data_IF_874060085705
#
_entry.id   IF_874060085705
#
_cell.length_a   1.000
_cell.length_b   1.000
_cell.length_c   1.000
_cell.angle_alpha   90.00
_cell.angle_beta   90.00
_cell.angle_gamma   90.00
#
_symmetry.space_group_name_H-M   'P 1'
#
loop_
_entity.id
_entity.type
_entity.pdbx_description
1 polymer ?
2 non-polymer ?
3 non-polymer ?
4 water ?
#
# COMPACT_ATOMS: atom_id res chain seq x y z
N UNK A 1 15.24 -5.00 -4.98
CA UNK A 1 13.86 -5.24 -5.51
C UNK A 1 13.19 -6.33 -4.68
N UNK A 2 11.87 -6.40 -4.76
CA UNK A 2 11.11 -7.52 -4.23
C UNK A 2 10.24 -8.09 -5.34
N UNK A 3 9.88 -9.36 -5.21
CA UNK A 3 9.07 -10.04 -6.20
C UNK A 3 8.03 -10.92 -5.53
N UNK A 4 6.92 -11.12 -6.23
CA UNK A 4 5.85 -12.00 -5.78
C UNK A 4 5.22 -12.70 -6.99
N UNK A 5 5.08 -14.01 -6.91
CA UNK A 5 4.45 -14.82 -7.94
C UNK A 5 3.12 -15.37 -7.48
N UNK A 6 2.08 -15.11 -8.26
CA UNK A 6 0.74 -15.60 -7.94
C UNK A 6 0.61 -17.09 -8.22
N UNK A 7 1.38 -17.61 -9.17
CA UNK A 7 1.37 -19.04 -9.43
C UNK A 7 1.98 -19.78 -8.24
N UNK A 8 1.18 -20.64 -7.61
CA UNK A 8 1.63 -21.37 -6.46
C UNK A 8 1.52 -20.59 -5.17
N UNK A 9 1.02 -19.35 -5.24
CA UNK A 9 0.91 -18.52 -4.04
C UNK A 9 -0.06 -19.11 -3.03
N UNK A 10 0.28 -18.94 -1.75
CA UNK A 10 -0.59 -19.36 -0.67
C UNK A 10 -0.40 -18.36 0.46
N UNK A 11 -1.18 -18.51 1.56
CA UNK A 11 -1.03 -17.53 2.63
C UNK A 11 0.41 -17.40 3.14
N UNK A 12 1.15 -18.51 3.17
CA UNK A 12 2.51 -18.43 3.68
C UNK A 12 3.42 -17.60 2.76
N UNK A 13 3.37 -17.84 1.45
CA UNK A 13 4.28 -17.15 0.54
C UNK A 13 3.92 -15.68 0.42
N UNK A 14 2.63 -15.38 0.45
CA UNK A 14 2.20 -14.00 0.45
C UNK A 14 2.69 -13.31 1.72
N UNK A 15 2.57 -13.97 2.86
CA UNK A 15 3.05 -13.40 4.11
C UNK A 15 4.54 -13.10 4.07
N UNK A 16 5.28 -13.99 3.45
CA UNK A 16 6.70 -13.81 3.30
C UNK A 16 7.02 -12.63 2.40
N UNK A 17 6.29 -12.50 1.30
CA UNK A 17 6.46 -11.39 0.38
C UNK A 17 6.19 -10.06 1.11
N UNK A 18 5.15 -10.00 1.93
CA UNK A 18 4.83 -8.76 2.61
C UNK A 18 5.89 -8.43 3.64
N UNK A 19 6.43 -9.45 4.31
CA UNK A 19 7.55 -9.25 5.22
C UNK A 19 8.75 -8.65 4.46
N UNK A 20 9.01 -9.19 3.28
CA UNK A 20 10.14 -8.75 2.47
C UNK A 20 9.93 -7.32 1.98
N UNK A 21 8.69 -7.01 1.61
CA UNK A 21 8.32 -5.65 1.17
C UNK A 21 8.58 -4.65 2.29
N UNK A 22 8.09 -4.94 3.49
CA UNK A 22 8.37 -4.10 4.65
C UNK A 22 9.86 -3.92 4.86
N UNK A 23 10.61 -5.02 4.77
CA UNK A 23 12.03 -4.98 5.13
C UNK A 23 12.89 -4.38 4.05
N UNK A 24 12.30 -4.14 2.87
CA UNK A 24 12.99 -3.45 1.77
C UNK A 24 12.96 -1.93 1.95
N UNK A 25 12.17 -1.44 2.88
CA UNK A 25 12.04 0.00 3.10
C UNK A 25 13.04 0.45 4.15
N UNK A 26 13.80 1.51 3.85
CA UNK A 26 14.83 1.96 4.80
C UNK A 26 14.28 2.73 5.99
N UNK A 27 14.96 2.63 7.12
CA UNK A 27 14.61 3.42 8.29
C UNK A 27 15.86 3.58 9.14
N UNK A 28 15.93 4.68 9.86
CA UNK A 28 17.07 4.95 10.71
C UNK A 28 16.74 4.68 12.17
N UNK A 29 15.45 4.75 12.49
CA UNK A 29 15.00 4.50 13.85
C UNK A 29 13.64 3.83 13.89
N UNK A 30 13.32 3.32 15.07
CA UNK A 30 12.01 2.78 15.38
C UNK A 30 11.40 3.63 16.47
N UNK A 31 10.07 3.74 16.44
CA UNK A 31 9.32 4.45 17.44
C UNK A 31 8.34 3.42 18.02
N UNK A 32 8.47 3.15 19.31
CA UNK A 32 7.72 2.08 19.96
C UNK A 32 7.87 0.79 19.16
N UNK A 33 9.11 0.54 18.75
CA UNK A 33 9.49 -0.68 18.03
C UNK A 33 8.90 -0.81 16.63
N UNK A 34 8.40 0.29 16.07
CA UNK A 34 7.86 0.29 14.71
C UNK A 34 8.77 1.10 13.83
N UNK A 35 9.24 0.53 12.69
CA UNK A 35 10.06 1.31 11.77
C UNK A 35 9.45 2.66 11.38
N UNK A 36 10.26 3.70 11.54
CA UNK A 36 9.89 5.03 11.12
C UNK A 36 10.45 5.28 9.74
N UNK A 37 9.57 5.42 8.75
CA UNK A 37 10.01 5.73 7.39
C UNK A 37 10.74 7.07 7.34
N UNK A 38 11.65 7.18 6.38
CA UNK A 38 12.53 8.35 6.34
C UNK A 38 11.78 9.61 5.90
N UNK A 39 12.23 10.78 6.37
CA UNK A 39 11.59 12.03 5.93
C UNK A 39 11.73 12.26 4.42
N UNK A 40 12.87 11.86 3.88
CA UNK A 40 13.13 12.02 2.46
C UNK A 40 14.30 11.15 2.00
N UNK A 41 14.31 10.87 0.70
CA UNK A 41 15.39 10.16 0.04
C UNK A 41 15.61 10.81 -1.32
N UNK A 42 16.84 11.19 -1.61
CA UNK A 42 17.14 11.83 -2.89
C UNK A 42 17.46 10.82 -3.98
N UNK A 43 17.02 11.14 -5.19
CA UNK A 43 17.37 10.38 -6.36
C UNK A 43 16.62 9.07 -6.54
N UNK A 44 17.25 8.15 -7.24
CA UNK A 44 16.60 6.90 -7.62
C UNK A 44 16.34 5.97 -6.44
N UNK A 45 17.14 6.12 -5.39
CA UNK A 45 17.01 5.29 -4.20
C UNK A 45 15.70 5.51 -3.47
N UNK A 46 14.94 6.50 -3.91
CA UNK A 46 13.64 6.78 -3.33
C UNK A 46 12.62 5.71 -3.70
N UNK A 47 12.92 4.93 -4.72
CA UNK A 47 11.91 4.04 -5.31
C UNK A 47 12.30 2.58 -5.22
N UNK A 48 11.37 1.80 -4.68
CA UNK A 48 11.49 0.35 -4.61
C UNK A 48 10.76 -0.22 -5.80
N UNK A 49 11.37 -1.20 -6.45
CA UNK A 49 10.68 -1.90 -7.53
C UNK A 49 10.13 -3.22 -7.04
N UNK A 50 8.83 -3.42 -7.28
CA UNK A 50 8.11 -4.67 -6.97
C UNK A 50 7.78 -5.39 -8.26
N UNK A 51 8.35 -6.57 -8.46
CA UNK A 51 8.04 -7.38 -9.62
C UNK A 51 6.90 -8.34 -9.29
N UNK A 52 5.76 -8.17 -9.94
CA UNK A 52 4.59 -8.99 -9.69
C UNK A 52 4.30 -9.84 -10.90
N UNK A 53 4.03 -11.13 -10.67
CA UNK A 53 3.75 -12.07 -11.75
C UNK A 53 2.36 -12.63 -11.58
N UNK A 54 1.54 -12.55 -12.62
CA UNK A 54 0.22 -13.16 -12.54
C UNK A 54 0.33 -14.69 -12.67
N UNK A 55 -0.79 -15.37 -12.58
CA UNK A 55 -0.76 -16.82 -12.56
C UNK A 55 -0.08 -17.41 -13.81
N UNK A 56 -0.22 -16.70 -14.94
CA UNK A 56 0.37 -17.15 -16.20
C UNK A 56 1.85 -16.77 -16.35
N UNK A 57 2.40 -16.05 -15.38
CA UNK A 57 3.80 -15.69 -15.42
C UNK A 57 4.09 -14.39 -16.15
N UNK A 58 3.04 -13.68 -16.55
CA UNK A 58 3.19 -12.34 -17.10
C UNK A 58 3.43 -11.38 -15.96
N UNK A 59 4.17 -10.31 -16.23
CA UNK A 59 4.65 -9.48 -15.15
C UNK A 59 4.50 -7.98 -15.36
N UNK A 60 4.30 -7.28 -14.25
CA UNK A 60 4.46 -5.84 -14.21
C UNK A 60 5.48 -5.50 -13.12
N UNK A 61 6.16 -4.38 -13.30
CA UNK A 61 7.04 -3.85 -12.27
C UNK A 61 6.42 -2.58 -11.70
N UNK A 62 6.29 -2.51 -10.39
CA UNK A 62 5.62 -1.40 -9.72
C UNK A 62 6.64 -0.57 -8.93
N UNK A 63 6.61 0.75 -9.11
CA UNK A 63 7.54 1.64 -8.40
C UNK A 63 6.86 2.20 -7.18
N UNK A 64 7.50 2.01 -6.03
CA UNK A 64 6.96 2.43 -4.74
C UNK A 64 7.88 3.45 -4.07
N UNK A 65 7.32 4.57 -3.64
CA UNK A 65 8.08 5.58 -2.91
C UNK A 65 8.32 5.06 -1.49
N UNK A 66 9.58 4.94 -1.10
CA UNK A 66 9.90 4.24 0.14
C UNK A 66 9.69 5.11 1.39
N UNK A 67 9.37 6.38 1.19
CA UNK A 67 9.10 7.27 2.33
C UNK A 67 7.65 7.17 2.77
N UNK A 68 6.76 6.69 1.90
CA UNK A 68 5.35 6.67 2.26
C UNK A 68 4.59 5.44 1.74
N UNK A 69 5.31 4.50 1.12
CA UNK A 69 4.75 3.29 0.51
C UNK A 69 3.68 3.61 -0.56
N UNK A 70 3.75 4.79 -1.17
CA UNK A 70 2.81 5.11 -2.26
C UNK A 70 3.32 4.58 -3.58
N UNK A 71 2.43 3.91 -4.31
CA UNK A 71 2.71 3.48 -5.68
C UNK A 71 2.68 4.71 -6.58
N UNK A 72 3.75 4.88 -7.33
CA UNK A 72 3.93 6.00 -8.26
C UNK A 72 3.50 5.67 -9.65
N UNK A 73 3.78 4.43 -10.06
CA UNK A 73 3.53 4.01 -11.41
C UNK A 73 4.01 2.60 -11.59
N UNK A 74 3.93 2.09 -12.82
CA UNK A 74 4.32 0.71 -13.07
C UNK A 74 4.70 0.55 -14.55
N UNK A 75 5.44 -0.50 -14.83
CA UNK A 75 5.88 -0.85 -16.17
C UNK A 75 5.21 -2.15 -16.60
N UNK A 76 4.56 -2.12 -17.75
CA UNK A 76 3.99 -3.31 -18.35
C UNK A 76 4.54 -3.45 -19.75
N UNK A 77 5.37 -4.48 -19.95
CA UNK A 77 6.11 -4.70 -21.19
C UNK A 77 7.02 -3.52 -21.54
N UNK A 78 6.66 -2.70 -22.54
CA UNK A 78 7.51 -1.56 -22.90
C UNK A 78 6.82 -0.21 -22.67
N UNK A 79 5.70 -0.23 -21.95
CA UNK A 79 4.96 1.00 -21.63
C UNK A 79 4.97 1.26 -20.13
N UNK A 80 5.37 2.47 -19.75
CA UNK A 80 5.27 2.86 -18.36
C UNK A 80 3.98 3.66 -18.16
N UNK A 81 3.47 3.60 -16.94
CA UNK A 81 2.23 4.25 -16.53
C UNK A 81 2.47 4.95 -15.21
N UNK A 82 2.12 6.23 -15.13
CA UNK A 82 2.32 7.00 -13.90
C UNK A 82 1.04 7.76 -13.53
N UNK A 83 0.82 7.92 -12.23
CA UNK A 83 -0.31 8.72 -11.76
C UNK A 83 -0.10 10.17 -12.19
N UNK A 84 -1.21 10.88 -12.35
CA UNK A 84 -1.16 12.28 -12.71
C UNK A 84 -1.01 13.14 -11.46
N UNK A 85 0.21 13.22 -10.95
CA UNK A 85 0.50 13.96 -9.73
C UNK A 85 2.00 14.27 -9.74
N UNK A 86 2.41 15.36 -9.08
CA UNK A 86 3.81 15.77 -9.14
C UNK A 86 4.82 14.71 -8.64
N UNK A 87 4.48 13.96 -7.60
CA UNK A 87 5.41 12.96 -7.09
C UNK A 87 5.70 11.88 -8.12
N UNK A 88 4.69 11.52 -8.92
CA UNK A 88 4.86 10.48 -9.91
C UNK A 88 5.59 11.01 -11.13
N UNK A 89 5.36 12.27 -11.45
CA UNK A 89 6.10 12.90 -12.55
C UNK A 89 7.59 12.88 -12.20
N UNK A 90 7.90 13.20 -10.94
CA UNK A 90 9.27 13.14 -10.47
C UNK A 90 9.82 11.72 -10.57
N UNK A 91 9.01 10.75 -10.15
CA UNK A 91 9.46 9.36 -10.15
C UNK A 91 9.87 8.94 -11.53
N UNK A 92 9.14 9.45 -12.53
CA UNK A 92 9.38 9.09 -13.91
C UNK A 92 10.71 9.64 -14.43
N UNK A 93 11.35 10.51 -13.67
CA UNK A 93 12.71 10.92 -14.02
C UNK A 93 13.75 9.86 -13.69
N UNK A 94 13.35 8.85 -12.90
CA UNK A 94 14.28 7.88 -12.32
C UNK A 94 13.99 6.42 -12.66
N UNK A 95 12.73 6.04 -12.74
CA UNK A 95 12.35 4.66 -13.00
C UNK A 95 11.70 4.48 -14.37
N UNK A 96 11.95 3.31 -14.96
CA UNK A 96 11.35 2.89 -16.23
C UNK A 96 11.66 3.81 -17.40
N UNK A 97 12.81 4.46 -17.38
CA UNK A 97 13.13 5.42 -18.43
C UNK A 97 13.33 4.75 -19.79
N UNK A 98 13.62 3.45 -19.77
CA UNK A 98 13.84 2.67 -20.98
C UNK A 98 12.54 2.27 -21.66
N UNK A 99 11.40 2.56 -21.04
CA UNK A 99 10.12 2.29 -21.66
C UNK A 99 10.01 3.05 -22.97
N UNK A 100 9.41 2.41 -23.99
CA UNK A 100 9.28 3.04 -25.29
C UNK A 100 8.28 4.22 -25.28
N UNK A 101 7.33 4.19 -24.36
CA UNK A 101 6.41 5.31 -24.17
C UNK A 101 5.94 5.36 -22.72
N UNK A 102 5.55 6.56 -22.30
CA UNK A 102 5.01 6.80 -20.97
C UNK A 102 3.59 7.31 -21.08
N UNK A 103 2.66 6.59 -20.46
CA UNK A 103 1.29 7.06 -20.34
C UNK A 103 1.06 7.63 -18.95
N UNK A 104 0.56 8.85 -18.87
CA UNK A 104 0.12 9.41 -17.61
C UNK A 104 -1.36 9.07 -17.44
N UNK A 105 -1.67 8.35 -16.38
CA UNK A 105 -3.03 7.94 -16.08
C UNK A 105 -3.88 9.18 -15.85
N UNK A 106 -5.17 9.12 -16.20
CA UNK A 106 -6.03 10.31 -16.07
C UNK A 106 -6.62 10.50 -14.68
N UNK A 107 -5.78 10.27 -13.68
CA UNK A 107 -6.15 10.51 -12.28
C UNK A 107 -4.89 10.45 -11.44
N UNK A 108 -4.93 11.11 -10.30
CA UNK A 108 -3.91 10.97 -9.26
C UNK A 108 -4.07 9.64 -8.52
N UNK A 109 -3.11 9.32 -7.66
CA UNK A 109 -3.12 8.05 -6.96
C UNK A 109 -3.60 8.14 -5.52
N UNK A 110 -4.67 8.89 -5.28
CA UNK A 110 -5.35 8.78 -4.00
C UNK A 110 -6.68 8.07 -4.15
N UNK A 111 -7.21 7.57 -3.04
CA UNK A 111 -8.39 6.74 -3.09
C UNK A 111 -9.59 7.50 -3.65
N UNK A 112 -9.74 8.76 -3.26
CA UNK A 112 -10.86 9.56 -3.71
C UNK A 112 -10.95 9.60 -5.24
N UNK A 113 -9.83 9.91 -5.88
CA UNK A 113 -9.82 10.03 -7.35
C UNK A 113 -9.89 8.68 -8.03
N UNK A 114 -9.25 7.66 -7.45
CA UNK A 114 -9.32 6.34 -8.03
C UNK A 114 -10.74 5.76 -8.00
N UNK A 115 -11.44 5.98 -6.89
CA UNK A 115 -12.81 5.50 -6.73
C UNK A 115 -13.76 6.17 -7.73
N UNK A 116 -13.57 7.47 -7.94
CA UNK A 116 -14.35 8.16 -8.95
C UNK A 116 -14.10 7.57 -10.34
N UNK A 117 -12.83 7.35 -10.70
CA UNK A 117 -12.48 6.78 -11.99
C UNK A 117 -13.02 5.37 -12.16
N UNK A 118 -12.98 4.58 -11.09
CA UNK A 118 -13.45 3.19 -11.14
C UNK A 118 -14.96 3.11 -11.12
N UNK A 119 -15.59 4.19 -10.64
CA UNK A 119 -17.05 4.25 -10.56
C UNK A 119 -17.62 3.48 -9.39
N UNK A 120 -16.76 3.21 -8.40
CA UNK A 120 -17.07 2.31 -7.30
C UNK A 120 -16.21 2.69 -6.09
N UNK A 121 -16.78 2.70 -4.88
CA UNK A 121 -15.91 2.87 -3.70
C UNK A 121 -15.21 1.56 -3.32
N UNK A 122 -14.10 1.65 -2.58
CA UNK A 122 -13.36 0.49 -2.07
C UNK A 122 -14.21 -0.54 -1.42
N UNK A 123 -15.23 -0.06 -0.73
CA UNK A 123 -16.12 -0.90 0.04
C UNK A 123 -16.79 -1.98 -0.79
N UNK A 124 -16.91 -1.71 -2.09
CA UNK A 124 -17.65 -2.58 -2.99
C UNK A 124 -16.76 -3.38 -3.94
N UNK A 125 -15.44 -3.25 -3.78
CA UNK A 125 -14.50 -3.96 -4.66
C UNK A 125 -13.86 -5.12 -3.92
N UNK A 126 -14.16 -6.36 -4.35
CA UNK A 126 -13.50 -7.48 -3.66
C UNK A 126 -11.97 -7.47 -3.80
N UNK A 127 -11.29 -7.82 -2.72
CA UNK A 127 -9.84 -7.95 -2.75
C UNK A 127 -9.44 -9.34 -2.29
N UNK A 128 -8.17 -9.68 -2.54
CA UNK A 128 -7.68 -11.02 -2.29
C UNK A 128 -6.59 -11.35 -3.28
N UNK A 129 -6.05 -12.56 -3.21
CA UNK A 129 -5.00 -12.93 -4.15
C UNK A 129 -5.59 -13.16 -5.56
N UNK A 130 -6.78 -13.76 -5.68
CA UNK A 130 -7.32 -13.82 -7.05
C UNK A 130 -7.56 -12.44 -7.63
N UNK A 131 -8.02 -11.48 -6.83
CA UNK A 131 -8.21 -10.12 -7.34
C UNK A 131 -6.89 -9.49 -7.76
N UNK A 132 -5.82 -9.78 -7.03
CA UNK A 132 -4.50 -9.26 -7.40
C UNK A 132 -4.03 -9.86 -8.73
N UNK A 133 -4.29 -11.14 -8.92
CA UNK A 133 -4.00 -11.79 -10.21
C UNK A 133 -4.73 -11.06 -11.33
N UNK A 134 -6.00 -10.78 -11.10
CA UNK A 134 -6.81 -10.04 -12.06
C UNK A 134 -6.26 -8.65 -12.30
N UNK A 135 -5.84 -8.00 -11.22
CA UNK A 135 -5.35 -6.62 -11.31
C UNK A 135 -4.08 -6.55 -12.16
N UNK A 136 -3.15 -7.45 -11.93
CA UNK A 136 -1.91 -7.53 -12.73
C UNK A 136 -2.25 -7.72 -14.20
N UNK A 137 -3.17 -8.64 -14.49
CA UNK A 137 -3.54 -8.92 -15.88
C UNK A 137 -4.18 -7.70 -16.54
N UNK A 138 -5.03 -7.01 -15.78
CA UNK A 138 -5.66 -5.78 -16.29
C UNK A 138 -4.63 -4.72 -16.62
N UNK A 139 -3.64 -4.55 -15.75
CA UNK A 139 -2.67 -3.49 -15.95
C UNK A 139 -1.73 -3.76 -17.12
N UNK A 140 -1.71 -4.99 -17.61
CA UNK A 140 -0.86 -5.36 -18.74
C UNK A 140 -1.28 -4.66 -20.01
N UNK A 141 -2.57 -4.35 -20.14
CA UNK A 141 -3.10 -3.71 -21.35
C UNK A 141 -3.97 -2.52 -20.98
N UNK A 142 -3.53 -1.35 -21.44
CA UNK A 142 -4.11 -0.09 -20.98
C UNK A 142 -5.63 0.02 -21.16
N UNK A 143 -6.29 0.36 -20.06
CA UNK A 143 -7.71 0.64 -20.01
C UNK A 143 -7.91 1.48 -18.73
N UNK A 144 -8.08 2.80 -18.84
CA UNK A 144 -7.92 3.63 -17.64
C UNK A 144 -9.02 3.35 -16.60
N UNK A 145 -10.24 3.09 -17.06
CA UNK A 145 -11.34 2.81 -16.14
C UNK A 145 -11.08 1.49 -15.42
N UNK A 146 -10.73 0.46 -16.18
CA UNK A 146 -10.40 -0.84 -15.59
C UNK A 146 -9.17 -0.75 -14.68
N UNK A 147 -8.20 0.05 -15.10
CA UNK A 147 -6.97 0.18 -14.33
C UNK A 147 -7.24 0.82 -12.98
N UNK A 148 -8.23 1.70 -12.87
CA UNK A 148 -8.50 2.35 -11.59
C UNK A 148 -8.92 1.32 -10.54
N UNK A 149 -9.79 0.38 -10.92
CA UNK A 149 -10.20 -0.67 -10.02
C UNK A 149 -9.04 -1.61 -9.71
N UNK A 150 -8.26 -1.95 -10.74
CA UNK A 150 -7.09 -2.80 -10.53
C UNK A 150 -6.08 -2.16 -9.57
N UNK A 151 -5.88 -0.85 -9.69
CA UNK A 151 -4.95 -0.18 -8.81
C UNK A 151 -5.50 -0.11 -7.39
N UNK A 152 -6.81 0.01 -7.21
CA UNK A 152 -7.38 -0.05 -5.87
C UNK A 152 -7.09 -1.41 -5.22
N UNK A 153 -7.17 -2.48 -6.01
CA UNK A 153 -6.81 -3.80 -5.51
C UNK A 153 -5.30 -3.90 -5.20
N UNK A 154 -4.49 -3.44 -6.13
CA UNK A 154 -3.05 -3.53 -5.98
C UNK A 154 -2.54 -2.78 -4.75
N UNK A 155 -3.05 -1.57 -4.54
CA UNK A 155 -2.61 -0.74 -3.43
C UNK A 155 -2.92 -1.43 -2.10
N UNK A 156 -4.12 -2.01 -2.00
CA UNK A 156 -4.53 -2.57 -0.74
C UNK A 156 -3.86 -3.90 -0.45
N UNK A 157 -3.55 -4.67 -1.49
CA UNK A 157 -2.94 -5.98 -1.29
C UNK A 157 -1.41 -5.91 -1.17
N UNK A 158 -0.84 -4.74 -1.39
CA UNK A 158 0.61 -4.59 -1.26
C UNK A 158 0.92 -3.52 -0.21
N UNK A 159 0.80 -2.23 -0.55
CA UNK A 159 1.13 -1.17 0.39
C UNK A 159 0.34 -1.23 1.70
N UNK A 160 -0.98 -1.41 1.64
CA UNK A 160 -1.77 -1.39 2.89
C UNK A 160 -1.49 -2.62 3.75
N UNK A 161 -1.28 -3.77 3.11
CA UNK A 161 -0.88 -4.99 3.81
C UNK A 161 0.49 -4.83 4.46
N UNK A 162 1.40 -4.13 3.79
CA UNK A 162 2.71 -3.83 4.39
C UNK A 162 2.56 -2.96 5.64
N UNK A 163 1.66 -1.99 5.59
CA UNK A 163 1.46 -1.05 6.69
C UNK A 163 0.78 -1.65 7.91
N UNK A 164 -0.12 -2.61 7.68
CA UNK A 164 -0.94 -3.17 8.75
C UNK A 164 -0.99 -4.69 8.71
N UNK A 165 -0.51 -5.34 9.77
CA UNK A 165 -0.61 -6.79 9.88
C UNK A 165 -2.05 -7.31 9.73
N UNK A 166 -3.03 -6.56 10.25
CA UNK A 166 -4.41 -6.96 10.13
C UNK A 166 -4.83 -7.04 8.66
N UNK A 167 -4.38 -6.09 7.85
CA UNK A 167 -4.76 -6.10 6.43
C UNK A 167 -4.05 -7.26 5.72
N UNK A 168 -2.77 -7.48 6.05
CA UNK A 168 -2.06 -8.65 5.56
C UNK A 168 -2.85 -9.93 5.85
N UNK A 169 -3.35 -10.07 7.08
CA UNK A 169 -4.12 -11.24 7.47
C UNK A 169 -5.44 -11.35 6.71
N UNK A 170 -6.07 -10.20 6.47
CA UNK A 170 -7.31 -10.19 5.69
C UNK A 170 -7.06 -10.72 4.28
N UNK A 171 -5.92 -10.35 3.69
CA UNK A 171 -5.62 -10.84 2.35
C UNK A 171 -5.27 -12.33 2.40
N UNK A 172 -4.56 -12.77 3.43
CA UNK A 172 -4.29 -14.19 3.59
C UNK A 172 -5.60 -15.01 3.67
N UNK A 173 -6.61 -14.46 4.33
CA UNK A 173 -7.90 -15.14 4.44
C UNK A 173 -8.61 -15.17 3.09
N UNK A 174 -8.18 -14.28 2.19
CA UNK A 174 -8.72 -14.19 0.84
C UNK A 174 -7.73 -14.74 -0.22
N UNK A 175 -6.98 -15.78 0.14
CA UNK A 175 -5.97 -16.31 -0.77
C UNK A 175 -6.60 -17.00 -1.98
N UNK A 176 -7.79 -17.57 -1.80
CA UNK A 176 -8.42 -18.40 -2.85
C UNK A 176 -9.86 -17.96 -3.10
N UNK A 177 -10.28 -16.89 -2.43
CA UNK A 177 -11.63 -16.34 -2.58
C UNK A 177 -11.61 -14.85 -2.23
N UNK A 178 -11.93 -14.01 -3.20
CA UNK A 178 -11.97 -12.57 -2.95
C UNK A 178 -13.17 -12.20 -2.05
N UNK A 179 -13.01 -11.11 -1.31
CA UNK A 179 -14.11 -10.55 -0.53
C UNK A 179 -13.85 -9.07 -0.32
N UNK A 180 -14.92 -8.27 -0.30
CA UNK A 180 -14.77 -6.85 -0.08
C UNK A 180 -14.08 -6.64 1.27
N UNK A 181 -13.33 -5.54 1.38
CA UNK A 181 -12.62 -5.30 2.65
C UNK A 181 -13.56 -5.09 3.82
N UNK A 182 -13.14 -5.51 5.02
CA UNK A 182 -13.90 -5.25 6.22
C UNK A 182 -13.90 -3.75 6.50
N UNK A 183 -14.85 -3.31 7.32
CA UNK A 183 -14.89 -1.93 7.78
C UNK A 183 -13.61 -1.55 8.52
N UNK A 184 -13.06 -2.51 9.27
CA UNK A 184 -11.81 -2.28 9.97
C UNK A 184 -10.68 -2.02 8.99
N UNK A 185 -10.64 -2.74 7.89
CA UNK A 185 -9.61 -2.53 6.88
C UNK A 185 -9.69 -1.10 6.34
N UNK A 186 -10.90 -0.68 5.95
CA UNK A 186 -11.12 0.69 5.46
C UNK A 186 -10.67 1.73 6.49
N UNK A 187 -11.09 1.54 7.75
CA UNK A 187 -10.73 2.49 8.81
C UNK A 187 -9.23 2.61 9.01
N UNK A 188 -8.50 1.49 9.01
CA UNK A 188 -7.05 1.51 9.14
C UNK A 188 -6.40 2.25 7.98
N UNK A 189 -6.83 1.93 6.75
CA UNK A 189 -6.32 2.61 5.57
C UNK A 189 -6.49 4.13 5.67
N UNK A 190 -7.67 4.54 6.10
CA UNK A 190 -8.02 5.96 6.23
C UNK A 190 -7.27 6.64 7.36
N UNK A 191 -6.73 5.85 8.29
CA UNK A 191 -6.12 6.40 9.50
C UNK A 191 -4.59 6.24 9.57
N UNK A 192 -3.94 5.79 8.49
CA UNK A 192 -2.51 5.48 8.58
C UNK A 192 -1.69 6.72 8.91
N UNK A 193 -1.98 7.83 8.21
CA UNK A 193 -1.28 9.08 8.50
C UNK A 193 -1.53 9.53 9.94
N UNK A 194 -2.77 9.49 10.38
CA UNK A 194 -3.13 9.96 11.70
C UNK A 194 -2.51 9.09 12.79
N UNK A 195 -2.58 7.78 12.61
CA UNK A 195 -1.97 6.87 13.57
C UNK A 195 -0.47 7.09 13.65
N UNK A 196 0.15 7.22 12.47
CA UNK A 196 1.59 7.46 12.38
C UNK A 196 1.99 8.71 13.15
N UNK A 197 1.24 9.78 12.95
CA UNK A 197 1.51 11.05 13.63
C UNK A 197 1.38 10.90 15.15
N UNK A 198 0.29 10.28 15.60
CA UNK A 198 0.05 10.22 17.03
C UNK A 198 1.05 9.32 17.75
N UNK A 199 1.49 8.26 17.09
CA UNK A 199 2.49 7.37 17.67
C UNK A 199 3.82 8.14 17.85
N UNK A 200 4.20 8.93 16.86
CA UNK A 200 5.39 9.77 16.98
C UNK A 200 5.22 10.85 18.06
N UNK A 201 4.03 11.46 18.11
CA UNK A 201 3.76 12.49 19.12
C UNK A 201 3.69 11.91 20.55
N UNK A 202 3.40 10.62 20.62
CA UNK A 202 3.29 9.95 21.91
C UNK A 202 4.67 9.86 22.57
N UNK A 203 5.70 9.85 21.73
CA UNK A 203 7.07 9.93 22.22
C UNK A 203 7.33 11.37 22.68
N UNK A 204 7.45 11.56 23.98
CA UNK A 204 7.47 12.88 24.56
C UNK A 204 6.18 13.14 25.32
N UNK A 205 5.26 12.19 25.24
CA UNK A 205 3.99 12.27 25.93
C UNK A 205 3.68 10.96 26.67
N UNK A 206 4.71 10.22 27.07
CA UNK A 206 4.56 8.98 27.85
C UNK A 206 3.68 7.91 27.20
N UNK A 207 3.76 7.83 25.88
CA UNK A 207 3.01 6.84 25.11
C UNK A 207 1.56 7.24 24.88
N UNK A 208 1.18 8.45 25.28
CA UNK A 208 -0.20 8.90 25.19
C UNK A 208 -0.41 9.75 23.95
N UNK A 209 -1.43 9.39 23.15
CA UNK A 209 -1.79 10.20 21.97
C UNK A 209 -2.21 11.61 22.36
N UNK A 210 -1.73 12.60 21.60
CA UNK A 210 -2.15 13.98 21.77
C UNK A 210 -3.60 14.13 21.40
N UNK A 211 -3.99 13.39 20.36
CA UNK A 211 -5.36 13.37 19.85
C UNK A 211 -5.78 11.91 19.60
N UNK A 212 -6.85 11.46 20.27
CA UNK A 212 -7.28 10.08 20.05
C UNK A 212 -7.65 9.83 18.58
N UNK A 213 -7.48 8.58 18.16
CA UNK A 213 -7.86 8.13 16.81
C UNK A 213 -9.03 7.16 16.93
N UNK A 214 -10.12 7.41 16.18
CA UNK A 214 -11.27 6.49 16.19
C UNK A 214 -11.16 5.53 15.01
N UNK A 215 -11.23 4.24 15.31
CA UNK A 215 -11.20 3.17 14.32
C UNK A 215 -12.46 2.35 14.42
N UNK A 216 -12.63 1.45 13.46
CA UNK A 216 -13.60 0.37 13.57
C UNK A 216 -12.82 -0.92 13.77
N UNK A 217 -13.26 -1.74 14.73
CA UNK A 217 -12.51 -2.95 15.05
C UNK A 217 -13.00 -4.14 14.21
N UNK A 218 -12.41 -5.31 14.46
CA UNK A 218 -12.70 -6.50 13.66
C UNK A 218 -14.12 -7.04 13.84
N UNK A 219 -14.82 -6.54 14.85
CA UNK A 219 -16.20 -6.94 15.10
C UNK A 219 -17.19 -5.90 14.59
N UNK A 220 -16.67 -4.83 14.00
CA UNK A 220 -17.51 -3.80 13.42
C UNK A 220 -17.88 -2.68 14.37
N UNK A 221 -17.25 -2.64 15.54
CA UNK A 221 -17.56 -1.60 16.54
C UNK A 221 -16.57 -0.44 16.54
N UNK A 222 -17.05 0.76 16.87
CA UNK A 222 -16.18 1.92 17.08
C UNK A 222 -15.29 1.73 18.30
N UNK A 223 -14.01 2.05 18.14
CA UNK A 223 -13.08 2.03 19.24
C UNK A 223 -12.21 3.26 19.16
N UNK A 224 -11.78 3.74 20.33
CA UNK A 224 -10.95 4.91 20.41
C UNK A 224 -9.56 4.46 20.86
N UNK A 225 -8.55 4.88 20.10
CA UNK A 225 -7.16 4.55 20.39
C UNK A 225 -6.56 5.78 21.03
N UNK A 226 -6.06 5.63 22.26
CA UNK A 226 -5.56 6.77 23.03
C UNK A 226 -4.09 6.66 23.42
N UNK A 227 -3.51 5.48 23.29
CA UNK A 227 -2.11 5.31 23.69
C UNK A 227 -1.49 4.07 23.06
N UNK A 228 -0.17 3.95 23.23
CA UNK A 228 0.61 2.96 22.51
C UNK A 228 0.48 1.55 23.05
N UNK A 229 -0.31 1.35 24.13
CA UNK A 229 -0.54 -0.02 24.63
C UNK A 229 -1.69 -0.68 23.87
N UNK A 230 -2.38 0.08 23.04
CA UNK A 230 -3.40 -0.49 22.18
C UNK A 230 -2.80 -1.53 21.23
N UNK A 231 -3.56 -2.59 20.97
CA UNK A 231 -3.13 -3.65 20.07
C UNK A 231 -2.86 -3.09 18.66
N UNK A 232 -3.53 -2.01 18.29
CA UNK A 232 -3.27 -1.46 16.96
C UNK A 232 -1.81 -0.99 16.88
N UNK A 233 -1.26 -0.52 17.99
CA UNK A 233 0.13 -0.06 18.04
C UNK A 233 1.12 -1.18 18.36
N UNK A 234 0.75 -2.09 19.26
CA UNK A 234 1.69 -3.14 19.66
C UNK A 234 1.79 -4.31 18.68
N UNK A 235 0.75 -4.55 17.89
CA UNK A 235 0.73 -5.75 17.06
C UNK A 235 0.43 -5.46 15.58
N UNK A 236 -0.31 -4.39 15.32
CA UNK A 236 -0.94 -4.22 14.01
C UNK A 236 -0.09 -3.37 13.06
N UNK A 237 0.04 -2.08 13.33
CA UNK A 237 0.77 -1.19 12.42
C UNK A 237 2.25 -1.62 12.34
N UNK A 238 2.83 -1.57 11.13
CA UNK A 238 4.18 -2.09 10.89
C UNK A 238 5.17 -1.07 10.36
N UNK A 239 4.65 0.09 9.94
CA UNK A 239 5.44 1.17 9.34
C UNK A 239 4.81 2.50 9.72
N UNK A 240 5.64 3.49 10.05
CA UNK A 240 5.15 4.82 10.40
C UNK A 240 5.53 5.82 9.31
N UNK A 241 4.53 6.54 8.81
CA UNK A 241 4.76 7.71 7.96
C UNK A 241 5.42 8.79 8.81
N UNK A 242 6.54 9.32 8.32
CA UNK A 242 7.25 10.36 9.07
C UNK A 242 6.41 11.63 9.20
N UNK A 243 6.37 12.24 10.39
CA UNK A 243 5.57 13.45 10.58
C UNK A 243 5.99 14.59 9.68
N UNK A 244 7.22 14.51 9.16
CA UNK A 244 7.72 15.52 8.23
C UNK A 244 6.92 15.52 6.93
N UNK A 245 6.19 14.43 6.69
CA UNK A 245 5.43 14.23 5.45
C UNK A 245 3.93 14.15 5.68
N UNK A 246 3.48 14.74 6.79
CA UNK A 246 2.07 14.69 7.18
C UNK A 246 1.51 16.13 7.27
X LIG B 1 -4.59 2.95 27.07
X LIG B 1 -5.77 3.29 27.97
X LIG B 1 -6.32 2.02 28.64
X LIG B 1 -6.60 0.95 27.60
X LIG B 1 -5.36 0.74 26.74
X LIG B 1 -5.56 -0.25 25.61
X LIG B 1 -5.46 5.58 28.79
X LIG B 1 -5.00 6.44 29.94
X LIG B 1 -5.37 4.26 28.98
X LIG B 1 -7.50 2.33 29.36
X LIG B 1 -6.96 -0.27 28.24
X LIG B 1 -4.98 1.98 26.14
X LIG B 1 -6.41 0.26 24.60
X LIG B 1 -5.90 6.07 27.76
X LIG B 1 -3.86 2.59 27.61
X LIG B 1 -6.49 3.67 27.43
X LIG B 1 -5.65 1.69 29.27
X LIG B 1 -7.34 1.25 27.03
X LIG B 1 -4.63 0.43 27.30
X LIG B 1 -4.69 -0.46 25.22
X LIG B 1 -5.96 -1.07 25.97
X LIG B 1 -4.07 6.23 30.15
X LIG B 1 -5.55 6.27 30.72
X LIG B 1 -5.07 7.38 29.68
X LIG B 1 -5.04 3.96 29.77
X LIG B 1 -7.92 1.58 29.59
X LIG B 1 -7.44 -0.77 27.69
X LIG B 1 -6.08 1.01 24.27
X LIG C 1 -2.17 4.47 0.02
X LIG C 1 -1.43 4.31 -1.09
X LIG C 1 -1.83 4.73 -2.36
X LIG C 1 -3.07 5.31 -2.47
X LIG C 1 -3.86 5.49 -1.35
X LIG C 1 -3.37 5.05 -0.13
X LIG C 1 -0.96 4.51 -3.51
X LIG C 1 -0.13 3.64 -3.51
X LIG C 1 -1.11 5.33 -4.62
X LIG C 1 -0.44 3.82 -0.91
X LIG C 1 -3.46 5.66 -3.46
X LIG C 1 -4.86 5.95 -1.40
X LIG C 1 -3.97 5.16 0.80
X LIG C 1 -1.82 6.06 -4.60
X LIG C 1 -0.58 5.28 -5.46
#
# INVERSE_FOLDING_TARGET
DVSFRLSGADPRSYGMFIKDLRNALPFREKVYNIPLLLPSVSGAGRYLLMHLFNYDGKTITVAVDVTNVYIMGYLADTTSYFFNEPAAELASQYVFRDARRKITLPYSGNYERLQIAAGKPREKIPIGLPALDSAISTLLHYDSTAAAGALLVLIQTTAEAARFKYIEQQIQERAYRDEVPSLATISLENSWSGLSKQIQLAQGNNGIFRTPIVLVDNKGNRVQITNVTSKVVTSNIQLLLNTRNI
NAG C1 C2 C3 C4 C5 C6 C7 C8 N2 O3 O4 O5 O6 O7 H1 H2 H3 H4 H5 H61 H62 H81 H82 H83 HN2 HO3 HO4 HO6
NCA N1 C2 C3 C4 C5 C6 C7 O7 N7 H2 H4 H5 H6 HN71 HN72
#
